data_IF_025954410127
#
_entry.id   IF_025954410127
#
_cell.length_a   1.000
_cell.length_b   1.000
_cell.length_c   1.000
_cell.angle_alpha   90.00
_cell.angle_beta   90.00
_cell.angle_gamma   90.00
#
_symmetry.space_group_name_H-M   'P 1'
#
loop_
_entity.id
_entity.type
_entity.pdbx_description
1 polymer ?
#
# COMPACT_ATOMS: atom_id res chain seq x y z
N UNK A 1 15.37 -7.99 0.47
CA UNK A 1 15.13 -8.68 1.92
C UNK A 1 14.19 -10.28 1.57
N UNK A 2 15.02 -11.39 2.55
CA UNK A 2 14.55 -12.80 2.31
C UNK A 2 13.53 -13.05 3.39
N UNK A 3 12.38 -13.64 2.72
CA UNK A 3 12.16 -14.97 3.07
C UNK A 3 12.25 -15.52 4.76
N UNK A 4 13.81 -16.02 4.57
CA UNK A 4 14.30 -16.53 6.18
C UNK A 4 14.47 -15.36 7.19
N UNK A 5 14.51 -14.00 6.82
CA UNK A 5 14.28 -13.28 7.72
C UNK A 5 13.43 -13.00 8.52
N UNK A 6 12.02 -13.13 7.79
CA UNK A 6 11.11 -12.57 8.64
C UNK A 6 10.57 -14.67 9.36
N UNK A 7 10.52 -15.33 8.56
CA UNK A 7 9.75 -16.94 8.94
C UNK A 7 11.14 -17.49 9.78
N UNK A 8 12.37 -17.24 9.59
CA UNK A 8 13.15 -18.36 9.94
C UNK A 8 13.80 -19.52 8.97
N UNK A 9 15.03 -19.62 8.95
CA UNK A 9 15.24 -20.53 8.15
C UNK A 9 15.31 -21.91 8.60
N UNK A 10 15.48 -23.09 7.64
CA UNK A 10 15.30 -24.68 7.64
C UNK A 10 16.17 -24.82 8.46
N UNK A 11 16.00 -25.79 9.51
CA UNK A 11 16.90 -26.50 9.84
C UNK A 11 18.13 -26.89 9.04
N UNK A 12 19.57 -26.53 9.95
CA UNK A 12 20.77 -26.88 9.13
C UNK A 12 21.06 -25.86 8.37
N UNK A 13 20.50 -24.21 8.14
CA UNK A 13 21.12 -23.30 7.60
C UNK A 13 21.48 -22.24 8.63
N UNK A 14 22.53 -20.93 8.02
CA UNK A 14 22.93 -20.47 9.26
C UNK A 14 21.77 -19.05 9.52
N UNK A 15 21.21 -19.25 10.12
CA UNK A 15 20.17 -17.87 10.90
C UNK A 15 19.10 -18.94 11.39
N UNK A 16 19.04 -20.01 11.25
CA UNK A 16 18.21 -21.02 12.13
C UNK A 16 17.37 -20.65 13.02
N UNK A 17 18.49 -20.08 14.33
CA UNK A 17 18.11 -19.84 15.47
C UNK A 17 17.48 -18.91 15.76
N UNK A 18 17.89 -17.68 14.64
CA UNK A 18 17.13 -16.45 14.89
C UNK A 18 15.77 -16.99 13.94
N UNK A 19 14.62 -17.06 15.01
CA UNK A 19 13.21 -17.44 14.70
C UNK A 19 13.00 -16.06 13.83
N UNK A 20 12.23 -16.41 12.73
CA UNK A 20 11.67 -15.36 11.96
C UNK A 20 11.07 -14.12 12.51
N UNK A 21 11.63 -13.01 12.56
CA UNK A 21 11.41 -11.72 12.83
C UNK A 21 9.48 -11.36 13.35
N UNK A 22 9.18 -11.61 11.83
CA UNK A 22 7.65 -11.52 11.91
C UNK A 22 6.86 -12.38 13.20
N UNK A 23 6.90 -13.76 12.78
CA UNK A 23 6.51 -14.57 13.57
C UNK A 23 6.80 -14.74 15.51
N UNK A 24 8.22 -14.07 15.82
CA UNK A 24 8.41 -13.23 16.81
C UNK A 24 7.55 -12.50 17.43
N UNK A 25 7.27 -11.18 16.72
CA UNK A 25 6.51 -9.94 16.93
C UNK A 25 5.28 -10.23 16.90
N UNK A 26 4.69 -11.14 16.45
CA UNK A 26 3.07 -11.69 16.36
C UNK A 26 2.83 -12.44 17.62
N UNK A 27 3.93 -13.08 17.80
CA UNK A 27 3.81 -13.77 19.54
C UNK A 27 3.93 -13.28 20.87
N UNK A 28 4.88 -12.36 20.20
CA UNK A 28 4.79 -11.35 21.40
C UNK A 28 3.31 -10.21 21.62
N UNK A 29 2.81 -10.03 20.66
CA UNK A 29 1.81 -9.10 20.24
C UNK A 29 0.75 -9.90 19.41
N UNK A 30 0.34 -10.56 19.88
CA UNK A 30 -1.19 -11.27 19.13
C UNK A 30 -1.94 -10.66 18.92
N UNK A 31 -2.67 -9.05 19.40
CA UNK A 31 -3.19 -8.30 19.22
C UNK A 31 -2.72 -6.98 18.12
N UNK A 32 -2.21 -7.11 16.83
CA UNK A 32 -1.24 -6.58 16.17
C UNK A 32 -2.05 -6.07 14.45
N UNK A 33 -1.54 -5.36 13.97
CA UNK A 33 -1.71 -4.71 12.58
C UNK A 33 -0.31 -5.25 11.73
N UNK A 34 -0.57 -6.16 10.46
CA UNK A 34 0.65 -6.61 10.08
C UNK A 34 0.47 -5.97 8.58
N UNK A 35 1.54 -4.99 8.26
CA UNK A 35 1.33 -4.63 6.73
C UNK A 35 2.61 -5.35 5.64
N UNK A 36 1.50 -5.84 4.70
CA UNK A 36 2.88 -6.39 3.20
C UNK A 36 2.18 -4.97 2.64
N UNK A 37 3.03 -4.56 2.29
CA UNK A 37 3.75 -3.31 1.28
C UNK A 37 4.25 -4.01 -0.30
N UNK A 38 3.62 -3.33 -1.27
CA UNK A 38 3.82 -4.01 -2.85
C UNK A 38 4.16 -5.26 -2.94
N UNK A 39 2.94 -5.98 -2.51
CA UNK A 39 2.77 -7.43 -2.08
C UNK A 39 3.20 -8.08 -3.67
N UNK A 40 2.77 -7.55 -4.85
CA UNK A 40 3.08 -8.43 -6.53
C UNK A 40 4.57 -8.05 -6.53
N UNK A 41 5.41 -7.44 -5.55
CA UNK A 41 7.12 -8.10 -5.99
C UNK A 41 7.12 -8.94 -5.23
N UNK A 42 6.70 -9.68 -4.50
CA UNK A 42 6.98 -10.36 -3.47
C UNK A 42 7.45 -11.98 -4.36
N UNK A 43 8.50 -12.79 -3.58
CA UNK A 43 8.71 -14.26 -4.35
C UNK A 43 7.43 -14.94 -4.02
N UNK A 44 7.26 -16.40 -4.74
CA UNK A 44 5.93 -17.11 -5.09
C UNK A 44 5.79 -17.73 -3.57
N UNK A 45 6.63 -17.80 -2.49
CA UNK A 45 7.14 -18.67 -1.91
C UNK A 45 6.04 -18.14 -0.20
N UNK A 46 6.28 -16.26 -0.97
CA UNK A 46 5.64 -15.51 0.51
C UNK A 46 3.75 -16.02 0.04
N UNK A 47 3.03 -15.91 -0.78
CA UNK A 47 1.82 -16.10 -1.35
C UNK A 47 1.77 -17.48 -0.51
N UNK A 48 2.54 -18.51 -0.65
CA UNK A 48 2.55 -20.05 0.27
C UNK A 48 1.74 -19.75 1.70
N UNK A 49 2.62 -18.65 2.25
CA UNK A 49 2.79 -18.79 3.71
C UNK A 49 1.27 -17.86 3.87
N UNK A 50 1.15 -16.57 3.03
CA UNK A 50 0.11 -16.03 3.75
C UNK A 50 -1.24 -16.66 3.17
N UNK A 51 -1.09 -17.66 2.43
CA UNK A 51 -2.36 -18.69 2.33
C UNK A 51 -2.67 -19.56 3.55
N UNK A 52 -1.65 -19.72 4.04
CA UNK A 52 -1.31 -20.41 5.27
C UNK A 52 -2.11 -19.73 6.47
N UNK A 53 -1.64 -18.38 6.52
CA UNK A 53 -2.24 -17.84 7.57
C UNK A 53 -3.68 -17.61 7.15
N UNK A 54 -3.84 -17.38 6.34
CA UNK A 54 -5.47 -16.73 5.64
C UNK A 54 -6.11 -18.37 6.07
N UNK A 55 -5.80 -19.40 5.66
CA UNK A 55 -6.76 -20.59 5.80
C UNK A 55 -6.64 -20.80 7.58
N UNK A 56 -5.28 -21.21 7.33
CA UNK A 56 -5.44 -22.13 9.34
C UNK A 56 -5.62 -21.14 10.33
N UNK A 57 -5.15 -19.68 9.71
CA UNK A 57 -4.98 -18.60 11.12
C UNK A 57 -3.56 -18.85 11.96
N UNK A 58 -2.75 -19.71 11.41
CA UNK A 58 -1.30 -19.84 12.18
C UNK A 58 -0.44 -19.90 11.17
N UNK A 59 0.99 -19.82 11.24
CA UNK A 59 2.65 -20.31 10.58
C UNK A 59 2.64 -21.35 11.49
N UNK A 60 3.75 -22.18 11.33
CA UNK A 60 4.84 -22.88 11.68
C UNK A 60 5.91 -22.43 11.53
N UNK A 61 6.70 -21.33 12.71
CA UNK A 61 8.17 -21.07 12.42
C UNK A 61 9.41 -22.37 12.17
N UNK A 62 10.47 -21.92 11.76
CA UNK A 62 11.48 -22.84 11.46
C UNK A 62 12.06 -23.66 12.56
N UNK A 63 11.52 -22.73 14.47
CA UNK A 63 11.73 -23.81 15.32
C UNK A 63 10.57 -24.78 15.34
N UNK A 64 9.47 -24.89 14.47
CA UNK A 64 8.27 -25.97 14.93
C UNK A 64 7.14 -25.13 15.83
N UNK A 65 7.39 -24.00 16.23
CA UNK A 65 6.52 -23.72 16.83
C UNK A 65 5.10 -22.85 16.31
N UNK A 66 4.17 -23.43 16.49
CA UNK A 66 2.50 -22.32 15.91
C UNK A 66 2.11 -21.16 16.39
N UNK A 67 2.35 -20.14 15.30
CA UNK A 67 2.13 -18.86 16.04
C UNK A 67 0.91 -18.22 15.11
N UNK A 68 -0.29 -18.04 16.07
CA UNK A 68 -1.28 -17.87 15.56
C UNK A 68 -1.32 -16.33 15.28
N UNK A 69 -1.99 -16.32 14.57
CA UNK A 69 -2.46 -14.79 13.28
C UNK A 69 -3.96 -14.70 13.47
N UNK A 70 -4.69 -15.23 14.45
CA UNK A 70 -6.22 -15.04 14.57
C UNK A 70 -6.36 -13.65 15.20
N UNK A 71 -5.93 -13.17 15.57
CA UNK A 71 -5.81 -11.84 16.51
C UNK A 71 -5.30 -11.00 15.64
N UNK A 72 -4.88 -10.92 14.45
CA UNK A 72 -3.47 -10.24 13.77
C UNK A 72 -4.98 -9.57 12.33
N UNK A 73 -4.96 -8.14 12.42
CA UNK A 73 -5.33 -7.54 10.82
C UNK A 73 -4.02 -7.31 10.17
N UNK A 74 -4.39 -8.07 8.92
CA UNK A 74 -3.14 -8.31 7.71
C UNK A 74 -4.08 -6.90 6.57
N UNK A 75 -3.45 -6.20 5.82
CA UNK A 75 -2.97 -5.34 5.39
C UNK A 75 -1.81 -5.78 4.33
N UNK A 76 -2.40 -5.77 2.97
CA UNK A 76 -1.92 -5.90 2.05
C UNK A 76 -2.08 -4.57 1.01
N UNK A 77 -0.79 -4.15 0.24
CA UNK A 77 -1.21 -3.06 -0.55
C UNK A 77 -0.41 -3.57 -1.82
N UNK A 78 -0.87 -3.10 -3.43
CA UNK A 78 -0.16 -3.79 -4.19
C UNK A 78 -0.69 -2.25 -5.47
N UNK A 79 0.47 -2.44 -5.78
CA UNK A 79 0.08 -1.18 -7.44
C UNK A 79 -0.11 -2.29 -8.05
N UNK A 80 -0.87 -2.72 -8.66
CA UNK A 80 -1.55 -4.15 -9.78
C UNK A 80 -2.64 -3.52 -10.24
N UNK A 81 -2.53 -2.83 -11.50
CA UNK A 81 -3.59 -2.79 -12.18
C UNK A 81 -3.06 -1.20 -12.31
N UNK A 82 -1.76 -0.31 -11.75
CA UNK A 82 -1.86 0.84 -11.80
C UNK A 82 -2.00 1.60 -13.14
N UNK A 83 -1.26 1.21 -13.99
CA UNK A 83 -0.95 1.72 -15.77
C UNK A 83 -2.16 1.80 -16.38
N UNK A 84 -3.37 0.54 -15.81
CA UNK A 84 -4.58 0.53 -16.80
C UNK A 84 -5.83 1.85 -15.92
N UNK A 85 -5.19 2.24 -15.04
CA UNK A 85 -5.99 3.37 -14.40
C UNK A 85 -5.12 4.83 -14.86
N UNK A 86 -3.76 4.74 -15.22
CA UNK A 86 -3.53 5.84 -16.13
C UNK A 86 -3.89 6.22 -17.55
N UNK A 87 -4.01 5.49 -17.92
CA UNK A 87 -4.43 4.84 -19.09
C UNK A 87 -5.75 4.46 -19.60
N UNK A 88 -7.31 5.56 -19.32
CA UNK A 88 -8.41 5.32 -19.30
C UNK A 88 -8.31 5.16 -21.22
N UNK A 89 -8.58 4.09 -22.27
CA UNK A 89 -9.08 3.95 -23.44
C UNK A 89 -10.10 4.63 -23.84
N UNK A 90 -10.14 5.86 -24.29
CA UNK A 90 -11.22 6.83 -24.20
C UNK A 90 -11.45 5.61 -25.72
N UNK A 91 -12.34 5.04 -25.33
CA UNK A 91 -13.28 3.76 -26.12
C UNK A 91 -14.62 4.78 -26.40
N UNK A 92 -14.94 5.83 -26.95
CA UNK A 92 -16.19 6.40 -27.10
C UNK A 92 -16.69 7.60 -26.64
N UNK A 93 -17.44 8.20 -27.58
CA UNK A 93 -18.05 9.61 -27.17
C UNK A 93 -18.83 9.45 -26.58
N UNK A 94 -19.08 9.87 -25.12
CA UNK A 94 -20.07 9.91 -23.89
C UNK A 94 -18.96 10.99 -22.98
N UNK A 95 -20.12 12.26 -23.59
CA UNK A 95 -19.99 13.38 -22.62
C UNK A 95 -20.84 13.30 -21.07
N UNK A 96 -21.12 13.42 -20.42
CA UNK A 96 -21.74 12.75 -19.22
C UNK A 96 -20.72 12.05 -18.02
N UNK A 97 -20.92 12.73 -17.17
CA UNK A 97 -21.36 12.93 -15.67
C UNK A 97 -21.61 11.72 -15.08
N UNK A 98 -20.95 10.81 -15.28
CA UNK A 98 -21.13 9.47 -13.82
C UNK A 98 -19.28 9.37 -13.41
N UNK A 99 -19.43 10.18 -12.56
CA UNK A 99 -18.31 9.67 -11.88
C UNK A 99 -18.27 8.59 -11.03
N UNK A 100 -19.30 8.01 -11.00
CA UNK A 100 -19.54 6.54 -10.38
C UNK A 100 -19.68 5.33 -11.31
N UNK A 101 -20.11 5.28 -12.93
CA UNK A 101 -20.18 4.18 -13.97
C UNK A 101 -18.98 4.62 -14.00
N UNK A 102 -17.53 5.76 -14.18
CA UNK A 102 -16.46 5.25 -14.43
C UNK A 102 -15.40 4.55 -13.22
N UNK A 103 -15.45 5.22 -12.22
CA UNK A 103 -15.12 4.43 -11.22
C UNK A 103 -15.14 3.09 -11.26
N UNK A 104 -16.83 2.36 -11.18
CA UNK A 104 -16.76 0.48 -11.82
C UNK A 104 -16.07 0.10 -12.42
N UNK A 105 -16.06 0.92 -13.94
CA UNK A 105 -15.36 0.50 -14.93
C UNK A 105 -13.83 0.16 -14.70
N UNK A 106 -13.28 1.22 -13.94
CA UNK A 106 -11.79 1.62 -13.89
C UNK A 106 -12.00 0.54 -12.52
N UNK A 107 -12.85 -0.02 -11.32
CA UNK A 107 -12.88 -1.37 -10.74
C UNK A 107 -12.63 -2.45 -11.23
N UNK A 108 -13.48 -2.63 -12.37
CA UNK A 108 -13.70 -3.84 -12.85
C UNK A 108 -12.29 -4.20 -13.89
N UNK A 109 -11.53 -3.20 -14.26
CA UNK A 109 -10.34 -3.00 -14.85
C UNK A 109 -8.78 -3.80 -14.14
N UNK A 110 -9.31 -3.30 -12.80
CA UNK A 110 -7.97 -2.78 -11.84
C UNK A 110 -8.37 -4.46 -10.98
N UNK A 111 -9.76 -5.14 -11.08
CA UNK A 111 -10.05 -6.64 -10.64
C UNK A 111 -9.41 -7.70 -11.68
N UNK A 112 -9.76 -7.19 -12.96
CA UNK A 112 -8.85 -8.04 -13.62
C UNK A 112 -7.36 -8.06 -13.89
N UNK A 113 -6.59 -7.37 -13.95
CA UNK A 113 -5.33 -7.57 -13.31
C UNK A 113 -4.87 -8.21 -12.21
N UNK A 114 -5.92 -7.94 -10.82
CA UNK A 114 -5.69 -8.57 -9.88
C UNK A 114 -5.79 -10.20 -10.27
N UNK A 115 -6.76 -10.29 -10.79
CA UNK A 115 -6.83 -11.73 -11.22
C UNK A 115 -5.84 -12.41 -11.84
N UNK A 116 -5.10 -12.13 -12.87
CA UNK A 116 -3.65 -11.74 -13.46
C UNK A 116 -2.52 -12.44 -12.85
N UNK A 117 -2.27 -11.13 -11.55
CA UNK A 117 -0.96 -11.53 -10.99
C UNK A 117 -1.40 -12.37 -9.60
N UNK A 118 -2.53 -12.29 -9.09
CA UNK A 118 -2.67 -13.13 -7.76
C UNK A 118 -3.79 -14.72 -8.37
N UNK A 119 -3.46 -15.68 -7.65
CA UNK A 119 -4.05 -17.01 -7.74
C UNK A 119 -5.61 -16.82 -7.07
N UNK A 120 -6.68 -17.52 -7.70
CA UNK A 120 -7.73 -17.50 -7.58
C UNK A 120 -7.93 -17.82 -6.00
N UNK A 121 -7.09 -18.97 -5.61
CA UNK A 121 -7.47 -19.05 -4.32
C UNK A 121 -6.95 -18.02 -3.16
N UNK A 122 -5.83 -17.39 -3.13
CA UNK A 122 -5.55 -16.49 -2.45
C UNK A 122 -6.80 -15.54 -2.72
N UNK A 123 -6.84 -14.84 -3.62
CA UNK A 123 -7.84 -13.69 -3.30
C UNK A 123 -9.04 -13.99 -2.98
N UNK A 124 -9.49 -15.53 -2.81
CA UNK A 124 -11.20 -15.65 -2.35
C UNK A 124 -10.93 -15.31 -0.94
N UNK A 125 -9.62 -15.77 -0.05
CA UNK A 125 -8.93 -15.60 0.94
C UNK A 125 -8.95 -14.11 1.47
N UNK A 126 -9.22 -13.58 1.00
CA UNK A 126 -9.09 -11.74 1.35
C UNK A 126 -10.87 -10.92 1.38
N UNK A 127 -10.75 -10.57 2.71
CA UNK A 127 -12.30 -10.14 3.17
C UNK A 127 -12.65 -9.13 2.18
N UNK A 128 -11.79 -8.26 2.16
CA UNK A 128 -12.23 -7.02 1.52
C UNK A 128 -11.03 -6.54 0.84
N UNK A 129 -10.97 -6.30 -0.74
CA UNK A 129 -10.54 -5.50 -1.48
C UNK A 129 -10.84 -4.10 -1.90
N UNK A 130 -10.02 -3.27 -1.58
CA UNK A 130 -10.35 -1.75 -1.76
C UNK A 130 -9.29 -1.02 -2.69
N UNK A 131 -10.27 -0.34 -3.91
CA UNK A 131 -9.78 -0.15 -5.14
C UNK A 131 -9.64 1.44 -5.02
N UNK A 132 -8.56 2.47 -4.44
CA UNK A 132 -8.25 3.88 -4.54
C UNK A 132 -8.89 4.47 -5.45
N UNK A 133 -9.23 5.91 -5.61
CA UNK A 133 -9.42 6.26 -6.35
C UNK A 133 -8.55 7.09 -6.70
N UNK A 134 -8.11 7.74 -8.64
CA UNK A 134 -7.45 8.78 -8.82
C UNK A 134 -7.53 10.35 -8.13
N UNK A 135 -5.87 10.57 -7.46
CA UNK A 135 -6.48 12.24 -6.74
C UNK A 135 -6.75 13.38 -7.87
N UNK A 136 -8.18 13.84 -7.73
CA UNK A 136 -8.54 14.83 -8.00
C UNK A 136 -7.63 16.49 -7.91
N UNK A 137 -7.59 17.26 -8.65
CA UNK A 137 -7.00 18.35 -8.30
C UNK A 137 -7.25 19.11 -7.35
N UNK A 138 -8.49 19.21 -6.46
CA UNK A 138 -8.36 19.16 -5.59
C UNK A 138 -8.06 18.63 -3.86
N UNK A 139 -8.06 17.64 -4.08
CA UNK A 139 -7.17 16.03 -3.46
C UNK A 139 -6.11 16.96 -3.03
N UNK A 140 -5.23 16.95 -4.30
CA UNK A 140 -3.95 17.54 -4.66
C UNK A 140 -3.50 18.42 -3.18
N UNK A 141 -4.51 19.74 -4.02
CA UNK A 141 -4.58 21.29 -3.26
C UNK A 141 -4.21 20.56 -1.55
N UNK A 142 -5.05 19.75 -1.32
CA UNK A 142 -5.52 19.44 0.55
C UNK A 142 -4.03 19.14 0.91
N UNK A 143 -3.66 17.81 0.09
CA UNK A 143 -2.24 17.41 0.36
C UNK A 143 -1.18 18.20 0.58
N UNK A 144 -1.38 19.52 -0.35
CA UNK A 144 -0.08 20.47 -0.68
C UNK A 144 -0.45 21.30 0.76
N UNK A 145 -1.64 21.86 1.27
CA UNK A 145 -2.23 22.28 2.57
C UNK A 145 -1.41 21.78 3.70
N UNK A 146 -1.59 20.35 4.08
CA UNK A 146 -1.59 19.19 4.81
C UNK A 146 0.48 19.54 5.17
N UNK A 147 1.03 19.39 3.75
CA UNK A 147 3.01 19.09 3.79
C UNK A 147 3.40 20.53 4.45
N UNK A 148 2.40 21.45 3.99
CA UNK A 148 2.93 23.27 4.20
C UNK A 148 2.79 23.37 5.96
N UNK A 149 1.20 22.64 6.27
CA UNK A 149 1.30 22.47 8.21
C UNK A 149 2.25 21.76 8.82
N UNK A 150 2.71 20.39 8.21
CA UNK A 150 4.03 19.87 9.24
C UNK A 150 4.73 21.06 8.43
N UNK A 151 5.41 21.51 8.00
CA UNK A 151 6.91 22.22 7.43
C UNK A 151 6.41 23.44 8.52
N UNK A 152 5.39 24.42 8.53
CA UNK A 152 5.60 25.21 8.92
C UNK A 152 5.86 25.53 10.43
N UNK A 153 5.09 23.94 11.09
CA UNK A 153 5.06 23.23 12.55
C UNK A 153 7.38 23.06 12.32
N UNK A 154 7.47 22.77 12.45
CA UNK A 154 8.81 21.95 12.55
C UNK A 154 9.69 23.55 12.00
N UNK A 155 9.28 24.46 11.46
CA UNK A 155 9.88 25.61 11.54
C UNK A 155 9.73 26.39 12.81
N UNK A 156 8.62 26.69 12.92
CA UNK A 156 8.48 27.19 14.11
C UNK A 156 8.76 26.21 15.69
N UNK A 157 9.12 24.90 15.65
CA UNK A 157 9.67 24.57 16.47
C UNK A 157 11.38 24.92 17.14
N UNK A 158 11.69 24.51 15.28
CA UNK A 158 13.33 24.67 15.47
C UNK A 158 13.74 26.02 14.98
N UNK A 159 13.36 26.29 14.20
CA UNK A 159 13.70 28.08 13.97
C UNK A 159 12.82 29.51 14.80
N UNK A 160 11.98 29.08 15.10
CA UNK A 160 10.87 29.92 15.63
C UNK A 160 10.44 31.44 14.65
N UNK A 161 10.08 30.30 13.55
CA UNK A 161 9.88 30.56 11.67
C UNK A 161 8.39 30.97 11.59
N UNK A 162 7.23 31.57 11.56
CA UNK A 162 5.99 31.34 10.45
C UNK A 162 6.54 31.61 9.15
N UNK A 163 5.88 30.07 8.45
CA UNK A 163 5.36 30.10 7.00
C UNK A 163 4.15 30.50 6.24
N UNK A 164 3.97 31.69 5.71
CA UNK A 164 2.78 32.18 5.34
C UNK A 164 2.88 31.63 3.97
N UNK A 165 1.98 30.84 3.65
CA UNK A 165 1.78 30.92 2.11
C UNK A 165 0.48 30.76 1.22
N UNK A 166 0.30 31.82 0.49
CA UNK A 166 -0.87 32.59 -0.17
C UNK A 166 -1.64 31.21 -0.99
N UNK A 167 -2.91 30.93 -1.42
CA UNK A 167 -4.12 30.51 -2.04
C UNK A 167 -3.51 30.13 -3.30
N UNK A 168 -2.49 31.06 -4.00
CA UNK A 168 -2.61 31.20 -5.69
C UNK A 168 -0.70 30.36 -5.35
N UNK A 169 0.17 29.72 -4.24
CA UNK A 169 1.06 29.55 -4.24
C UNK A 169 0.99 27.81 -4.35
N UNK A 170 -0.22 27.75 -2.90
CA UNK A 170 -0.81 26.29 -3.22
C UNK A 170 -1.39 26.00 -4.30
N UNK A 171 -1.80 26.45 -4.84
CA UNK A 171 -2.61 26.08 -6.24
C UNK A 171 -0.83 25.53 -7.24
N UNK A 172 -0.18 26.48 -7.35
CA UNK A 172 1.00 26.19 -8.26
C UNK A 172 1.70 25.26 -7.85
N UNK A 173 2.06 24.95 -6.19
CA UNK A 173 2.81 23.76 -5.95
C UNK A 173 2.29 22.74 -6.17
N UNK A 174 0.27 22.56 -6.26
CA UNK A 174 -0.30 21.18 -6.85
C UNK A 174 -0.22 20.94 -7.96
N UNK A 175 -0.16 22.29 -8.80
CA UNK A 175 0.12 22.16 -10.08
C UNK A 175 1.41 21.94 -11.06
N UNK A 176 2.47 22.14 -10.44
CA UNK A 176 4.15 21.70 -10.82
C UNK A 176 4.25 20.17 -9.91
N UNK A 177 3.69 20.22 -8.65
CA UNK A 177 3.71 18.74 -8.09
C UNK A 177 2.90 17.32 -8.53
N UNK A 178 2.12 17.52 -9.32
CA UNK A 178 1.20 16.47 -9.82
C UNK A 178 1.90 16.36 -11.59
N UNK A 179 1.90 14.69 -11.08
CA UNK A 179 2.28 13.83 -12.24
C UNK A 179 1.25 12.82 -12.56
N UNK A 180 0.75 12.88 -13.96
CA UNK A 180 -0.41 11.85 -13.94
C UNK A 180 0.32 10.36 -13.85
N UNK A 181 1.70 10.26 -13.62
CA UNK A 181 1.69 8.58 -13.53
C UNK A 181 1.82 8.32 -12.37
N UNK A 182 2.75 9.39 -11.52
CA UNK A 182 3.34 9.37 -10.17
C UNK A 182 2.04 9.89 -8.86
N UNK A 183 1.71 10.29 -9.56
CA UNK A 183 -0.04 11.04 -8.71
C UNK A 183 0.75 12.38 -7.69
N UNK A 184 0.73 12.18 -6.50
CA UNK A 184 1.03 13.19 -5.91
C UNK A 184 2.49 13.02 -5.21
N UNK A 185 3.50 12.21 -5.36
CA UNK A 185 4.68 11.72 -5.26
C UNK A 185 5.12 12.82 -5.48
N UNK A 186 5.75 13.46 -6.33
CA UNK A 186 6.38 14.71 -6.94
C UNK A 186 6.54 15.49 -5.78
N UNK A 187 5.10 15.83 -5.30
CA UNK A 187 5.03 17.23 -3.88
C UNK A 187 6.33 16.55 -3.11
N UNK A 188 6.12 15.32 -2.41
CA UNK A 188 6.85 15.29 -1.22
C UNK A 188 8.53 14.86 -1.53
N UNK A 189 8.75 15.28 -2.74
CA UNK A 189 9.91 14.92 -3.25
C UNK A 189 10.57 16.25 -3.57
N UNK A 190 10.18 17.20 -3.73
CA UNK A 190 9.98 18.60 -3.92
C UNK A 190 10.69 19.19 -2.36
N UNK A 191 12.19 19.31 -2.11
CA UNK A 191 12.61 20.03 -1.07
C UNK A 191 12.37 20.79 -0.55
N UNK A 192 11.06 21.09 -0.10
CA UNK A 192 10.37 22.03 1.24
C UNK A 192 10.94 21.75 2.57
#
# INVERSE_FOLDING_TARGET
MCIRDRIGSPPGYVGYEDGGQLSEKVRKRPYSVVLFDEIEKAHGDVFNILLQILEDGHVTDAQGRKVSFKNTIIIMTSNAGAGRIVSPKHLGFGTGEDENADYQKMKESVMEEVKRIFKPEFINRIDEILVFHTLTKENIEQIVRILLRGLNKRLQEQMSMELIVSDAAVAHLAESGFDKTYGARPVSYTHL
#
